data_IF_554109748721
#
_entry.id   IF_554109748721
#
_cell.length_a   1.000
_cell.length_b   1.000
_cell.length_c   1.000
_cell.angle_alpha   90.00
_cell.angle_beta   90.00
_cell.angle_gamma   90.00
#
_symmetry.space_group_name_H-M   'P 1'
#
loop_
_entity.id
_entity.type
_entity.pdbx_description
1 polymer ?
#
# COMPACT_ATOMS: atom_id res chain seq x y z
N UNK A 1 12.18 -8.30 14.37
CA UNK A 1 11.59 -9.47 14.94
C UNK A 1 12.80 -10.35 14.72
N UNK A 2 13.64 -9.94 14.85
CA UNK A 2 15.23 -10.20 14.88
C UNK A 2 15.35 -10.71 16.35
N UNK A 3 15.41 -12.47 16.74
CA UNK A 3 15.68 -12.72 17.69
C UNK A 3 14.53 -13.49 18.47
N UNK A 4 12.83 -13.26 17.68
CA UNK A 4 11.53 -13.70 18.28
C UNK A 4 11.87 -15.22 18.10
N UNK A 5 11.92 -15.83 19.28
CA UNK A 5 12.35 -17.18 19.92
C UNK A 5 10.57 -17.82 19.75
N UNK A 6 9.25 -17.10 19.80
CA UNK A 6 7.97 -17.59 18.79
C UNK A 6 7.92 -18.70 17.55
N UNK A 7 7.27 -19.60 17.82
CA UNK A 7 7.47 -20.53 16.60
C UNK A 7 6.21 -19.93 15.71
N UNK A 8 6.20 -19.05 15.71
CA UNK A 8 5.20 -17.79 14.44
C UNK A 8 5.87 -17.80 13.51
N UNK A 9 5.56 -17.46 12.19
CA UNK A 9 6.28 -17.02 11.19
C UNK A 9 5.24 -16.52 10.11
N UNK A 10 5.41 -15.72 9.48
CA UNK A 10 5.25 -15.07 8.14
C UNK A 10 6.10 -14.42 6.90
N UNK A 11 5.31 -14.32 5.74
CA UNK A 11 6.11 -13.85 4.58
C UNK A 11 6.27 -12.52 4.41
N UNK A 12 5.22 -11.74 4.79
CA UNK A 12 5.81 -9.84 4.62
C UNK A 12 5.17 -9.24 6.44
N UNK A 13 5.58 -8.89 6.77
CA UNK A 13 5.28 -7.64 7.26
C UNK A 13 5.40 -6.15 6.34
N UNK A 14 4.13 -5.77 6.80
CA UNK A 14 3.76 -4.34 6.14
C UNK A 14 3.30 -2.79 6.70
N UNK A 15 3.99 -1.55 6.60
CA UNK A 15 4.22 -0.85 7.63
C UNK A 15 3.53 0.86 6.77
N UNK A 16 3.34 1.72 7.28
CA UNK A 16 2.90 2.76 6.68
C UNK A 16 3.64 3.43 5.46
N UNK A 17 5.27 2.65 5.28
CA UNK A 17 6.19 3.08 4.54
C UNK A 17 6.98 2.23 3.67
N UNK A 18 6.62 0.86 4.54
CA UNK A 18 7.97 -0.40 3.50
C UNK A 18 7.48 -1.45 4.02
N UNK A 19 7.81 -2.75 2.86
CA UNK A 19 7.28 -4.06 3.38
C UNK A 19 8.83 -4.79 3.19
N UNK A 20 8.63 -5.43 4.67
CA UNK A 20 9.52 -6.26 4.85
C UNK A 20 9.76 -8.00 4.63
N UNK A 21 10.11 -8.61 4.22
CA UNK A 21 9.92 -10.12 3.75
C UNK A 21 10.76 -10.71 5.05
N UNK A 22 10.10 -11.18 5.76
CA UNK A 22 10.67 -12.12 7.05
C UNK A 22 10.75 -13.76 6.65
N UNK A 23 10.21 -14.74 5.46
CA UNK A 23 11.20 -16.04 5.14
C UNK A 23 10.56 -15.28 3.75
N UNK A 24 11.32 -16.59 3.13
CA UNK A 24 10.69 -16.35 1.04
C UNK A 24 9.50 -17.45 1.07
N UNK A 25 9.35 -17.06 -0.61
CA UNK A 25 7.66 -17.63 -0.40
C UNK A 25 7.67 -19.21 -0.96
N UNK A 26 8.97 -19.82 -1.21
CA UNK A 26 8.72 -21.28 -1.40
C UNK A 26 8.77 -22.05 0.48
N UNK A 27 9.00 -21.10 1.10
CA UNK A 27 9.27 -21.79 2.47
C UNK A 27 7.39 -21.85 3.08
N UNK A 28 7.07 -22.73 3.79
CA UNK A 28 5.65 -22.75 4.86
C UNK A 28 6.15 -21.66 6.18
N UNK A 29 5.11 -20.86 6.11
CA UNK A 29 5.12 -19.85 7.04
C UNK A 29 4.11 -20.63 8.46
N UNK A 30 4.08 -20.41 9.65
CA UNK A 30 2.88 -20.55 10.70
C UNK A 30 2.30 -19.74 11.61
N UNK A 31 1.29 -19.04 11.28
CA UNK A 31 0.61 -18.21 11.32
C UNK A 31 -1.20 -18.23 10.97
N UNK A 32 -1.28 -19.17 10.31
CA UNK A 32 -2.77 -19.77 10.20
C UNK A 32 -3.57 -20.01 10.91
N UNK A 33 -2.66 -20.51 12.26
CA UNK A 33 -3.72 -21.34 12.86
C UNK A 33 -4.93 -22.52 13.00
N UNK A 34 -4.14 -23.16 11.57
CA UNK A 34 -4.91 -24.42 10.73
C UNK A 34 -4.17 -25.59 11.19
N UNK A 35 -3.23 -25.64 11.62
CA UNK A 35 -2.14 -27.27 11.95
C UNK A 35 -1.16 -26.84 11.08
N UNK A 36 -0.47 -28.15 11.24
CA UNK A 36 0.83 -28.33 10.51
C UNK A 36 -0.08 -29.16 9.01
N UNK A 37 -0.86 -29.10 8.35
CA UNK A 37 -1.55 -29.56 7.68
C UNK A 37 -2.66 -28.50 6.68
N UNK A 38 -2.34 -27.48 7.48
CA UNK A 38 -3.54 -26.76 7.30
C UNK A 38 -2.77 -25.55 5.93
N UNK A 39 -4.19 -25.19 5.07
CA UNK A 39 -3.81 -24.73 3.57
C UNK A 39 -2.78 -23.06 4.16
N UNK A 40 -3.89 -22.55 4.94
CA UNK A 40 -3.45 -21.44 5.03
C UNK A 40 -1.68 -21.33 5.51
N UNK A 41 -1.07 -22.03 6.46
CA UNK A 41 0.07 -22.38 6.92
C UNK A 41 0.80 -23.21 5.31
N UNK A 42 0.24 -23.75 4.84
CA UNK A 42 1.21 -24.66 3.64
C UNK A 42 0.61 -24.04 2.49
N UNK A 43 -0.06 -23.54 2.41
CA UNK A 43 -0.02 -22.60 0.47
C UNK A 43 -0.60 -21.39 0.56
N UNK A 44 -0.35 -20.62 1.32
CA UNK A 44 -0.80 -19.27 1.86
C UNK A 44 0.22 -18.56 1.60
N UNK A 45 0.22 -17.43 1.01
CA UNK A 45 1.23 -16.34 1.24
C UNK A 45 0.93 -15.53 2.88
N UNK A 46 1.92 -15.18 3.91
CA UNK A 46 1.15 -14.52 4.97
C UNK A 46 1.52 -13.51 5.25
N UNK A 47 0.44 -12.43 5.22
CA UNK A 47 0.89 -10.78 5.47
C UNK A 47 0.31 -10.23 6.59
N UNK A 48 1.26 -9.68 7.24
CA UNK A 48 1.04 -9.00 8.64
C UNK A 48 1.03 -7.62 8.32
N UNK A 49 -0.21 -6.83 8.53
CA UNK A 49 -0.26 -5.43 8.50
C UNK A 49 0.14 -5.32 9.86
N UNK A 50 1.10 -3.79 9.74
CA UNK A 50 1.21 -2.94 11.03
C UNK A 50 0.34 -2.07 11.51
N UNK A 51 0.24 -1.78 13.06
CA UNK A 51 -0.20 -0.82 13.57
C UNK A 51 -2.16 -0.89 14.11
N UNK A 52 -2.23 -2.70 13.69
CA UNK A 52 -3.64 -2.54 14.04
C UNK A 52 -4.00 -2.65 15.23
N UNK A 53 -3.10 -2.79 16.34
CA UNK A 53 -3.70 -2.35 17.51
C UNK A 53 -3.92 -0.51 18.14
N UNK A 54 -2.54 -0.15 17.51
CA UNK A 54 -2.55 1.64 17.42
C UNK A 54 -3.86 2.57 16.65
N UNK A 55 -4.30 1.88 15.26
CA UNK A 55 -5.14 2.66 14.51
C UNK A 55 -4.24 3.45 13.86
N UNK A 56 -5.46 4.57 13.83
CA UNK A 56 -5.01 6.22 12.72
C UNK A 56 -4.25 5.94 11.81
N UNK A 57 -3.88 6.74 11.12
CA UNK A 57 -3.50 7.66 10.08
C UNK A 57 -2.55 6.25 9.73
N UNK A 58 -1.73 5.71 10.38
CA UNK A 58 -0.63 4.90 10.26
C UNK A 58 -1.09 3.23 9.96
N UNK A 59 -2.07 3.16 10.23
CA UNK A 59 -3.01 1.70 10.25
C UNK A 59 -3.46 2.04 8.55
N UNK A 60 -4.11 2.87 8.56
CA UNK A 60 -4.65 3.14 7.30
C UNK A 60 -3.90 3.51 6.14
N UNK A 61 -2.49 4.15 6.17
CA UNK A 61 -1.36 3.58 5.19
C UNK A 61 -0.68 2.46 4.98
N UNK A 62 -0.67 1.45 6.33
CA UNK A 62 -0.23 0.59 6.39
C UNK A 62 -1.38 -0.33 5.80
N UNK A 63 -2.51 -0.27 5.53
CA UNK A 63 -3.83 -1.33 5.02
C UNK A 63 -3.82 -0.74 3.63
N UNK A 64 -3.52 0.11 3.09
CA UNK A 64 -3.41 0.93 1.80
C UNK A 64 -2.20 0.11 1.01
N UNK A 65 -0.87 0.39 1.58
CA UNK A 65 0.24 -0.34 0.84
C UNK A 65 0.34 -2.24 1.21
N UNK A 66 -0.78 -2.40 2.17
CA UNK A 66 -0.68 -4.06 1.75
C UNK A 66 -1.88 -4.45 0.99
N UNK A 67 -2.34 -3.84 0.58
CA UNK A 67 -3.99 -4.11 -0.29
C UNK A 67 -3.14 -3.57 -1.82
N UNK A 68 -2.34 -2.60 -2.46
CA UNK A 68 -1.31 -2.38 -3.30
C UNK A 68 -0.59 -3.46 -3.56
N UNK A 69 0.33 -3.96 -2.33
CA UNK A 69 1.38 -5.31 -2.47
C UNK A 69 0.40 -6.73 -2.73
N UNK A 70 -0.47 -6.80 -1.68
CA UNK A 70 -1.66 -7.92 -2.20
C UNK A 70 -1.75 -7.85 -3.51
N UNK A 71 -2.54 -6.78 -4.34
CA UNK A 71 -3.04 -6.84 -5.71
C UNK A 71 -1.43 -6.99 -6.80
N UNK A 72 -0.41 -6.77 -6.36
CA UNK A 72 1.06 -6.78 -7.25
C UNK A 72 0.95 -8.10 -7.13
N UNK A 73 1.11 -9.00 -6.05
CA UNK A 73 0.81 -10.54 -6.00
C UNK A 73 0.32 -11.33 -6.48
N UNK A 74 -1.13 -10.70 -6.40
CA UNK A 74 -2.00 -11.75 -7.32
C UNK A 74 -1.90 -11.55 -8.37
N UNK A 75 -1.28 -10.87 -9.20
CA UNK A 75 -1.07 -10.18 -11.10
C UNK A 75 0.20 -11.10 -10.87
N UNK A 76 0.87 -10.93 -10.22
CA UNK A 76 2.56 -12.10 -10.44
C UNK A 76 1.99 -13.59 -10.49
N UNK A 77 0.96 -14.40 -9.65
CA UNK A 77 0.61 -15.36 -9.44
C UNK A 77 -0.38 -15.74 -10.54
N UNK A 78 -0.91 -14.61 -11.32
CA UNK A 78 -2.11 -14.69 -11.83
C UNK A 78 -3.45 -15.28 -11.10
N UNK A 79 -3.53 -14.88 -9.72
CA UNK A 79 -4.98 -15.06 -9.06
C UNK A 79 -5.74 -13.91 -9.06
N UNK A 80 -6.89 -14.52 -9.15
CA UNK A 80 -7.95 -13.74 -8.67
C UNK A 80 -8.24 -13.47 -6.63
N UNK A 81 -9.25 -11.91 -7.25
CA UNK A 81 -9.41 -11.77 -5.64
C UNK A 81 -10.04 -12.67 -4.84
N UNK A 82 -10.63 -14.06 -5.11
CA UNK A 82 -10.92 -14.95 -4.55
C UNK A 82 -9.90 -15.42 -4.00
N UNK A 83 -8.70 -15.62 -3.91
CA UNK A 83 -7.31 -16.09 -3.50
C UNK A 83 -7.05 -15.39 -2.32
N UNK A 84 -7.12 -13.90 -2.35
CA UNK A 84 -7.02 -12.92 -0.44
C UNK A 84 -7.85 -13.76 0.12
N UNK A 85 -7.88 -14.22 1.68
CA UNK A 85 -8.10 -14.92 2.36
C UNK A 85 -7.87 -14.40 4.06
N UNK A 86 -8.67 -14.11 4.49
CA UNK A 86 -8.04 -13.47 6.43
C UNK A 86 -7.93 -14.69 7.13
N UNK A 87 -7.32 -13.88 8.42
CA UNK A 87 -6.71 -15.54 9.43
C UNK A 87 -7.95 -15.93 9.69
N UNK A 88 -9.24 -15.70 10.28
CA UNK A 88 -10.28 -15.82 10.38
C UNK A 88 -11.40 -16.69 9.19
N UNK A 89 -10.62 -17.19 8.13
CA UNK A 89 -10.87 -18.07 6.93
C UNK A 89 -10.60 -19.44 7.81
N UNK A 90 -9.28 -19.59 8.58
CA UNK A 90 -8.53 -20.53 8.55
C UNK A 90 -8.75 -21.11 10.04
N UNK A 91 -9.29 -20.29 11.28
CA UNK A 91 -9.04 -20.79 12.22
C UNK A 91 -10.61 -19.63 13.24
N UNK A 92 -10.79 -20.25 14.20
CA UNK A 92 -11.57 -19.28 14.68
C UNK A 92 -11.50 -17.61 15.51
N UNK A 93 -10.36 -17.04 15.23
CA UNK A 93 -9.61 -15.76 15.72
C UNK A 93 -10.26 -14.81 14.50
N UNK A 94 -10.86 -13.96 15.73
CA UNK A 94 -10.99 -12.57 14.97
C UNK A 94 -9.66 -11.95 14.44
N UNK A 95 -9.34 -12.14 13.34
CA UNK A 95 -8.51 -11.54 12.73
C UNK A 95 -8.21 -11.34 11.10
N UNK A 96 -8.22 -10.45 10.69
CA UNK A 96 -7.43 -9.45 10.89
C UNK A 96 -8.60 -8.24 11.70
N UNK A 97 -8.25 -8.22 12.80
CA UNK A 97 -9.10 -7.34 13.58
C UNK A 97 -9.67 -5.99 13.33
N UNK A 98 -8.89 -5.00 13.22
CA UNK A 98 -9.04 -3.83 12.76
C UNK A 98 -9.88 -4.09 11.03
N UNK A 99 -9.26 -4.72 10.26
CA UNK A 99 -10.10 -4.58 8.87
C UNK A 99 -11.03 -5.14 8.81
N UNK A 100 -11.25 -5.94 9.99
CA UNK A 100 -12.64 -6.94 10.21
C UNK A 100 -14.06 -5.31 10.64
N UNK A 101 -13.40 -4.65 11.43
CA UNK A 101 -14.08 -3.99 12.18
C UNK A 101 -14.38 -2.43 11.68
N UNK A 102 -13.53 -2.03 10.45
CA UNK A 102 -13.30 -0.92 9.02
C UNK A 102 -14.25 -2.03 7.90
N UNK A 103 -14.75 -2.92 7.78
CA UNK A 103 -15.58 -4.11 6.63
C UNK A 103 -14.82 -4.50 5.91
N UNK A 104 -14.51 -6.01 6.25
CA UNK A 104 -13.40 -6.74 4.56
C UNK A 104 -13.95 -6.52 3.61
N UNK A 105 -15.27 -6.49 2.95
CA UNK A 105 -15.71 -5.65 1.59
C UNK A 105 -14.77 -4.22 1.15
N UNK A 106 -14.36 -3.90 2.02
CA UNK A 106 -13.49 -2.47 1.53
C UNK A 106 -12.39 -2.53 1.40
N UNK A 107 -11.97 -3.51 2.29
CA UNK A 107 -10.38 -4.07 2.45
C UNK A 107 -9.93 -4.84 1.25
N UNK A 108 -11.27 -5.76 0.44
CA UNK A 108 -11.36 -6.19 -0.90
C UNK A 108 -11.61 -5.27 -2.18
N UNK A 109 -12.40 -4.61 -1.91
CA UNK A 109 -12.24 -3.33 -2.79
C UNK A 109 -11.39 -2.31 -3.14
N UNK A 110 -10.66 -2.13 -2.05
CA UNK A 110 -9.26 -1.17 -2.09
C UNK A 110 -8.08 -2.12 -3.33
N UNK A 111 -7.99 -3.76 -2.44
CA UNK A 111 -7.27 -4.46 -3.37
C UNK A 111 -7.73 -4.86 -5.16
N UNK A 112 -9.05 -5.23 -5.53
CA UNK A 112 -9.58 -4.60 -6.30
C UNK A 112 -9.04 -3.75 -6.99
N UNK A 113 -9.51 -2.05 -6.76
CA UNK A 113 -9.06 -1.26 -7.43
C UNK A 113 -7.76 -1.16 -7.54
N UNK A 114 -6.61 -1.51 -7.34
CA UNK A 114 -5.05 -2.15 -7.51
C UNK A 114 -4.95 -3.13 -8.23
N UNK A 115 -5.88 -4.18 -8.80
CA UNK A 115 -5.91 -5.22 -9.46
C UNK A 115 -6.42 -4.96 -10.84
N UNK A 116 -7.42 -3.99 -10.89
CA UNK A 116 -8.16 -3.44 -11.75
C UNK A 116 -7.01 -2.35 -12.01
N UNK A 117 -6.15 -2.37 -13.19
CA UNK A 117 -4.66 -1.42 -13.87
C UNK A 117 -6.04 -0.50 -14.67
N UNK A 118 -7.22 0.47 -14.06
CA UNK A 118 -7.94 1.24 -14.46
C UNK A 118 -6.61 1.98 -14.58
N UNK A 119 -6.36 2.51 -16.04
CA UNK A 119 -6.19 3.41 -16.38
C UNK A 119 -7.00 4.79 -15.43
N UNK A 120 -6.45 5.10 -14.71
CA UNK A 120 -7.40 6.64 -14.00
C UNK A 120 -7.64 7.03 -15.35
N UNK A 121 -9.20 7.19 -14.42
CA UNK A 121 -10.08 7.84 -15.82
C UNK A 121 -9.68 9.16 -15.85
N UNK A 122 -8.70 8.92 -16.90
CA UNK A 122 -8.51 10.34 -17.76
C UNK A 122 -9.59 11.46 -17.49
N UNK A 123 -10.65 10.88 -17.82
CA UNK A 123 -11.69 11.62 -17.66
C UNK A 123 -11.82 12.72 -16.38
N UNK A 124 -10.76 12.35 -15.49
CA UNK A 124 -10.61 13.28 -13.94
C UNK A 124 -9.22 13.86 -14.25
N UNK A 125 -8.28 13.26 -15.00
CA UNK A 125 -7.23 14.08 -15.24
C UNK A 125 -7.31 14.40 -16.71
N UNK A 126 -7.79 15.87 -16.89
CA UNK A 126 -7.74 16.70 -18.21
C UNK A 126 -6.27 16.39 -18.85
N UNK A 127 -5.75 15.23 -19.11
CA UNK A 127 -4.69 15.67 -20.01
C UNK A 127 -4.37 16.91 -20.88
N UNK A 128 -3.87 17.85 -20.62
CA UNK A 128 -3.74 19.10 -21.39
C UNK A 128 -3.99 19.96 -21.32
N UNK A 129 -5.28 20.30 -20.04
CA UNK A 129 -5.74 21.40 -19.08
C UNK A 129 -4.43 21.94 -18.28
N UNK A 130 -3.30 22.94 -18.86
CA UNK A 130 -2.60 24.07 -18.34
C UNK A 130 -3.31 24.87 -17.25
N UNK A 131 -4.57 24.46 -16.85
CA UNK A 131 -5.48 25.09 -16.08
C UNK A 131 -4.91 24.74 -14.55
N UNK A 132 -4.67 25.04 -13.65
CA UNK A 132 -4.34 25.15 -12.32
C UNK A 132 -5.52 24.74 -11.60
N UNK A 133 -5.59 23.79 -10.74
CA UNK A 133 -6.75 23.21 -10.20
C UNK A 133 -6.13 23.84 -8.54
N UNK A 134 -5.44 23.86 -8.14
CA UNK A 134 -4.94 24.58 -6.78
C UNK A 134 -4.05 25.09 -6.34
N UNK A 135 -3.51 25.65 -5.99
CA UNK A 135 -1.70 26.07 -5.02
C UNK A 135 -1.83 24.75 -4.25
N UNK A 136 -0.69 24.23 -4.23
CA UNK A 136 -0.13 23.50 -3.22
C UNK A 136 0.80 24.06 -2.76
N UNK A 137 1.11 24.19 -0.61
CA UNK A 137 1.70 24.35 -0.26
C UNK A 137 1.93 23.27 0.63
N UNK A 138 3.80 22.93 0.14
CA UNK A 138 4.62 22.29 1.32
C UNK A 138 4.71 22.71 2.77
N UNK A 139 4.15 21.35 3.70
CA UNK A 139 4.34 21.37 5.10
C UNK A 139 5.65 22.04 5.51
N UNK A 140 6.07 21.60 6.94
CA UNK A 140 7.31 22.19 7.70
C UNK A 140 8.44 21.51 6.90
N UNK A 141 8.25 20.00 6.27
CA UNK A 141 9.68 18.87 6.42
C UNK A 141 9.99 19.64 4.87
N UNK A 142 11.09 19.02 4.25
CA UNK A 142 10.97 18.99 2.47
C UNK A 142 10.58 17.75 2.02
N UNK A 143 9.97 17.66 0.89
CA UNK A 143 9.28 16.43 0.03
C UNK A 143 9.91 16.27 -1.12
N UNK A 144 10.30 14.91 -1.45
CA UNK A 144 10.71 14.33 -2.75
C UNK A 144 9.53 14.73 -3.68
N UNK A 145 10.31 15.25 -4.81
CA UNK A 145 9.62 15.24 -5.99
C UNK A 145 9.97 14.14 -7.45
N UNK A 146 9.04 13.39 -8.01
CA UNK A 146 9.67 12.22 -8.64
C UNK A 146 8.56 12.81 -10.02
N UNK A 147 9.14 12.36 -11.19
CA UNK A 147 8.76 12.65 -12.57
C UNK A 147 8.05 11.44 -13.39
N UNK A 148 7.60 10.04 -12.09
CA UNK A 148 6.66 9.29 -11.96
C UNK A 148 5.84 9.21 -11.15
N UNK A 149 4.65 8.13 -11.27
CA UNK A 149 3.74 7.60 -10.66
C UNK A 149 4.33 6.84 -9.72
N UNK A 150 5.22 6.07 -9.65
CA UNK A 150 5.89 5.22 -9.19
C UNK A 150 7.25 5.40 -8.01
N UNK A 151 7.29 6.76 -8.12
CA UNK A 151 7.87 7.41 -7.12
C UNK A 151 9.42 6.97 -7.36
N UNK A 152 10.14 5.94 -8.47
CA UNK A 152 11.60 5.82 -8.86
C UNK A 152 12.44 7.00 -9.12
N UNK A 153 11.84 7.59 -9.91
CA UNK A 153 12.88 8.79 -10.79
C UNK A 153 12.70 10.03 -10.12
N UNK A 154 13.78 10.44 -9.14
CA UNK A 154 13.70 11.73 -8.00
C UNK A 154 13.64 12.75 -8.99
N UNK A 155 13.62 13.83 -9.16
CA UNK A 155 13.67 14.84 -10.03
C UNK A 155 14.05 16.31 -9.29
N UNK A 156 14.16 16.30 -8.04
CA UNK A 156 13.96 17.06 -6.80
C UNK A 156 13.33 17.19 -5.69
N UNK A 157 13.19 18.55 -4.87
CA UNK A 157 12.38 18.34 -3.51
C UNK A 157 11.76 19.79 -3.75
N UNK A 158 10.67 19.80 -2.53
CA UNK A 158 10.07 21.02 -2.46
C UNK A 158 10.57 21.50 -0.89
N UNK A 159 10.86 22.70 -1.08
CA UNK A 159 11.38 23.22 0.19
C UNK A 159 10.43 22.99 1.72
N UNK A 160 10.69 23.28 2.37
CA UNK A 160 9.73 23.54 3.80
C UNK A 160 8.76 24.78 3.54
N UNK A 161 7.57 24.44 3.74
CA UNK A 161 7.00 26.13 3.17
C UNK A 161 6.43 26.36 1.47
N UNK A 162 7.31 25.73 0.44
CA UNK A 162 7.82 26.14 -0.79
C UNK A 162 6.42 26.16 -1.22
N UNK A 163 5.78 27.01 -2.47
CA UNK A 163 4.46 27.17 -3.14
C UNK A 163 4.65 26.13 -4.53
N UNK A 164 3.93 25.02 -4.94
CA UNK A 164 3.54 25.02 -6.54
C UNK A 164 2.20 24.79 -6.71
N UNK A 165 2.19 24.83 -8.24
CA UNK A 165 1.06 24.50 -8.44
C UNK A 165 0.61 23.18 -8.88
N UNK A 166 -0.57 22.46 -8.71
CA UNK A 166 -1.17 21.47 -8.45
C UNK A 166 -2.45 21.52 -9.54
N UNK A 167 -2.13 20.04 -10.69
CA UNK A 167 -2.62 20.53 -11.21
C UNK A 167 -3.74 19.19 -11.55
N UNK A 168 -3.41 18.02 -10.31
CA UNK A 168 -4.22 17.45 -10.48
C UNK A 168 -3.78 15.96 -8.90
N UNK A 169 -4.44 15.09 -8.65
CA UNK A 169 -4.21 13.85 -7.64
C UNK A 169 -3.87 12.94 -8.29
N UNK A 170 -3.23 12.24 -7.70
CA UNK A 170 -2.83 10.53 -7.93
C UNK A 170 -2.98 10.19 -7.06
N UNK A 171 -4.22 9.06 -6.45
CA UNK A 171 -4.05 8.69 -4.82
C UNK A 171 -4.18 9.83 -4.17
N UNK A 172 -2.85 9.83 -3.11
CA UNK A 172 -2.33 10.31 -2.14
C UNK A 172 -1.23 11.53 -2.65
N UNK A 173 -1.12 11.51 -4.01
CA UNK A 173 -0.14 12.17 -4.51
C UNK A 173 -0.27 13.08 -4.76
N UNK A 174 -0.08 14.54 -5.22
CA UNK A 174 -0.09 16.00 -5.78
C UNK A 174 0.91 15.83 -7.16
N UNK A 175 -0.06 16.02 -8.53
CA UNK A 175 0.93 16.32 -9.48
C UNK A 175 1.19 17.90 -9.37
N UNK A 176 2.51 17.88 -9.26
CA UNK A 176 2.39 19.60 -8.95
C UNK A 176 3.91 20.00 -10.28
N UNK A 177 3.34 21.24 -10.97
CA UNK A 177 4.79 22.17 -11.40
C UNK A 177 5.93 22.91 -10.55
N UNK A 178 6.63 22.83 -10.25
CA UNK A 178 7.51 23.67 -9.59
C UNK A 178 8.79 23.96 -10.42
N UNK A 179 9.45 25.16 -10.00
CA UNK A 179 10.51 25.66 -10.49
C UNK A 179 12.00 24.76 -10.05
N UNK A 180 12.76 24.35 -11.07
CA UNK A 180 13.94 23.73 -10.77
C UNK A 180 15.10 24.97 -11.26
N UNK A 181 15.79 25.79 -10.64
CA UNK A 181 16.72 26.66 -10.97
C UNK A 181 16.46 27.54 -12.13
N UNK A 182 15.32 28.10 -12.09
CA UNK A 182 14.31 29.39 -13.00
C UNK A 182 13.83 28.24 -14.10
N UNK A 183 13.71 27.17 -14.06
CA UNK A 183 13.24 26.44 -15.23
C UNK A 183 11.69 25.86 -15.24
N UNK A 184 10.54 25.73 -15.49
CA UNK A 184 9.88 25.36 -15.17
C UNK A 184 9.45 23.95 -15.50
N UNK A 185 9.52 22.48 -14.86
CA UNK A 185 9.29 21.24 -14.93
C UNK A 185 7.92 20.88 -14.58
#
# INVERSE_FOLDING_TARGET
MIGNNNKTSFHCAIDNVQIVQGIPFDRNSWNAGDGRNGKGNRKGISIEICYSKSGGERFDDAEKLAAEYIAYLLKQYNWGIDKVKKHQDFSNKNCPRRTLEEGWQNFLNLINFYLEDKPINNDEIKEGSDEKVRTYQNGSTSEIVYADTDCTKRIGSLDPRERCDCFGTFYDKAMVRYKVNGTNN
#
